data_IF_921318570743
#
_entry.id   IF_921318570743
#
_cell.length_a   1.000
_cell.length_b   1.000
_cell.length_c   1.000
_cell.angle_alpha   90.00
_cell.angle_beta   90.00
_cell.angle_gamma   90.00
#
_symmetry.space_group_name_H-M   'P 1'
#
loop_
_entity.id
_entity.type
_entity.pdbx_description
1 polymer ?
#
# COMPACT_ATOMS: atom_id res chain seq x y z
N UNK A 1 -9.09 2.30 -16.84
CA UNK A 1 -9.03 3.56 -16.49
C UNK A 1 -7.72 3.81 -17.25
N UNK A 2 -7.81 5.14 -17.73
CA UNK A 2 -6.33 5.75 -18.62
C UNK A 2 -6.86 7.11 -18.74
N UNK A 3 -5.59 8.17 -18.03
CA UNK A 3 -5.17 9.26 -17.51
C UNK A 3 -4.94 10.10 -18.79
N UNK A 4 -5.54 11.08 -19.35
CA UNK A 4 -5.46 11.61 -20.65
C UNK A 4 -4.95 13.15 -20.26
N UNK A 5 -4.03 13.66 -21.16
CA UNK A 5 -3.66 14.83 -21.35
C UNK A 5 -4.50 15.89 -20.74
N UNK A 6 -5.42 15.66 -20.87
CA UNK A 6 -6.90 16.57 -20.64
C UNK A 6 -7.40 17.12 -19.52
N UNK A 7 -7.19 15.51 -18.86
CA UNK A 7 -7.34 15.58 -17.30
C UNK A 7 -5.94 15.65 -16.75
N UNK A 8 -4.93 15.98 -16.80
CA UNK A 8 -3.68 16.62 -16.29
C UNK A 8 -3.87 17.98 -16.41
N UNK A 9 -4.15 18.46 -17.22
CA UNK A 9 -4.64 20.15 -17.69
C UNK A 9 -5.91 20.57 -17.09
N UNK A 10 -6.37 19.62 -16.47
CA UNK A 10 -7.83 19.98 -15.68
C UNK A 10 -7.20 19.95 -14.62
N UNK A 11 -6.74 19.26 -13.96
CA UNK A 11 -6.29 19.07 -12.51
C UNK A 11 -5.01 20.14 -12.08
N UNK A 12 -4.16 20.52 -13.19
CA UNK A 12 -2.93 20.95 -13.13
C UNK A 12 -2.89 22.20 -14.04
N UNK A 13 -3.45 23.19 -14.34
CA UNK A 13 -3.76 23.87 -15.31
C UNK A 13 -2.16 24.95 -15.59
N UNK A 14 -1.53 25.06 -14.54
CA UNK A 14 -0.13 25.46 -14.69
C UNK A 14 0.74 24.81 -14.92
N UNK A 15 0.51 23.77 -15.38
CA UNK A 15 1.58 22.09 -16.00
C UNK A 15 2.54 22.80 -17.51
N UNK A 16 3.33 22.62 -17.12
CA UNK A 16 4.15 23.15 -18.15
C UNK A 16 4.07 22.16 -19.29
N UNK A 17 3.97 22.42 -21.12
CA UNK A 17 3.33 21.92 -21.99
C UNK A 17 5.03 21.29 -22.40
N UNK A 18 6.26 21.44 -22.06
CA UNK A 18 7.30 20.55 -21.78
C UNK A 18 7.29 19.53 -21.25
N UNK A 19 6.65 19.95 -19.99
CA UNK A 19 7.07 18.35 -18.93
C UNK A 19 5.69 17.51 -19.74
N UNK A 20 4.58 17.68 -20.05
CA UNK A 20 3.55 17.06 -20.73
C UNK A 20 4.18 16.33 -21.89
N UNK A 21 5.13 16.74 -22.78
CA UNK A 21 5.48 16.20 -23.90
C UNK A 21 6.90 15.02 -23.37
N UNK A 22 7.71 15.64 -22.09
CA UNK A 22 8.20 14.46 -21.63
C UNK A 22 7.52 13.74 -21.12
N UNK A 23 6.66 13.52 -20.44
CA UNK A 23 5.38 12.62 -20.10
C UNK A 23 5.09 11.88 -21.18
N UNK A 24 4.49 12.14 -22.09
CA UNK A 24 4.44 11.66 -23.38
C UNK A 24 5.70 11.15 -24.12
N UNK A 25 6.43 10.73 -23.88
CA UNK A 25 8.02 10.25 -24.39
C UNK A 25 8.32 11.12 -25.69
N UNK A 26 8.32 12.61 -25.36
CA UNK A 26 8.18 13.53 -26.15
C UNK A 26 7.71 13.59 -27.91
N UNK A 27 6.38 13.06 -27.91
CA UNK A 27 5.41 13.23 -28.29
C UNK A 27 4.60 14.54 -28.46
N UNK A 28 4.84 15.13 -29.13
CA UNK A 28 4.26 16.65 -29.88
C UNK A 28 3.16 17.07 -30.05
N UNK A 29 2.40 16.00 -30.64
CA UNK A 29 0.81 16.04 -31.58
C UNK A 29 0.00 15.79 -30.03
N UNK A 30 0.20 16.23 -29.31
CA UNK A 30 -0.51 15.97 -27.74
C UNK A 30 -2.24 16.61 -27.99
N UNK A 31 -3.16 16.03 -27.75
CA UNK A 31 -4.38 16.74 -27.58
C UNK A 31 -5.20 15.92 -26.43
N UNK A 32 -5.91 17.01 -25.65
CA UNK A 32 -6.88 16.85 -24.68
C UNK A 32 -7.22 14.90 -24.60
N UNK A 33 -7.60 14.16 -25.51
CA UNK A 33 -7.90 12.90 -25.62
C UNK A 33 -6.60 11.60 -25.50
N UNK A 34 -5.36 12.33 -25.99
CA UNK A 34 -4.20 11.93 -25.65
C UNK A 34 -3.85 10.78 -24.32
N UNK A 35 -3.49 9.63 -24.49
CA UNK A 35 -3.58 8.83 -23.05
C UNK A 35 -1.61 8.75 -22.44
N UNK A 36 -1.33 9.29 -21.75
CA UNK A 36 -0.65 9.30 -20.91
C UNK A 36 -0.03 7.99 -20.12
N UNK A 37 0.55 7.20 -20.34
CA UNK A 37 1.29 6.06 -19.86
C UNK A 37 1.71 6.06 -18.03
N UNK A 38 0.88 5.31 -17.57
CA UNK A 38 1.01 5.31 -16.13
C UNK A 38 2.55 5.55 -15.63
N UNK A 39 3.56 4.40 -16.03
CA UNK A 39 4.56 4.18 -15.71
C UNK A 39 5.17 5.23 -16.05
N UNK A 40 5.19 6.08 -17.27
CA UNK A 40 5.74 7.46 -17.92
C UNK A 40 5.34 8.26 -16.06
N UNK A 41 4.24 8.29 -15.97
CA UNK A 41 4.13 9.35 -14.57
C UNK A 41 5.32 8.73 -13.71
N UNK A 42 5.22 7.88 -13.48
CA UNK A 42 5.72 6.96 -12.01
C UNK A 42 7.37 7.12 -12.28
N UNK A 43 8.25 7.05 -13.51
CA UNK A 43 9.21 7.52 -13.96
C UNK A 43 9.48 9.24 -14.15
N UNK A 44 8.26 10.16 -14.13
CA UNK A 44 8.55 11.37 -14.38
C UNK A 44 8.80 12.14 -12.91
N UNK A 45 9.15 11.55 -11.84
CA UNK A 45 9.24 12.08 -10.15
C UNK A 45 8.39 13.28 -9.48
N UNK A 46 7.48 13.88 -10.27
CA UNK A 46 6.42 14.51 -9.65
C UNK A 46 5.56 13.87 -8.54
N UNK A 47 5.97 14.38 -7.17
CA UNK A 47 5.04 14.17 -6.80
C UNK A 47 3.48 13.99 -6.63
N UNK A 48 2.89 15.86 -6.80
CA UNK A 48 1.88 15.85 -7.15
C UNK A 48 0.73 15.37 -8.57
N UNK A 49 1.87 14.82 -9.36
CA UNK A 49 1.33 13.81 -10.27
C UNK A 49 0.84 12.38 -10.16
N UNK A 50 1.99 12.24 -9.71
CA UNK A 50 2.12 10.72 -8.89
C UNK A 50 0.61 10.64 -7.82
N UNK A 51 0.64 11.94 -6.98
CA UNK A 51 -0.81 11.58 -6.06
C UNK A 51 -1.93 11.44 -6.79
N UNK A 52 -2.06 12.34 -7.95
CA UNK A 52 -3.30 12.38 -8.87
C UNK A 52 -3.17 11.10 -9.84
N UNK A 53 -2.40 10.78 -9.85
CA UNK A 53 -2.44 9.56 -10.66
C UNK A 53 -2.86 8.40 -9.90
N UNK A 54 -2.16 8.37 -8.53
CA UNK A 54 -2.78 7.59 -7.29
C UNK A 54 -3.95 7.45 -7.57
N UNK A 55 -4.65 8.28 -7.20
CA UNK A 55 -6.04 8.78 -6.64
C UNK A 55 -7.08 8.52 -8.21
N UNK A 56 -6.88 8.68 -9.58
CA UNK A 56 -7.44 8.15 -10.09
C UNK A 56 -7.48 6.57 -10.33
N UNK A 57 -6.33 5.74 -10.55
CA UNK A 57 -5.82 4.75 -10.85
C UNK A 57 -5.57 3.65 -9.80
N UNK A 58 -5.72 4.34 -8.43
CA UNK A 58 -5.48 3.41 -7.07
C UNK A 58 -4.09 2.38 -7.41
N UNK A 59 -4.23 1.21 -7.26
CA UNK A 59 -3.70 0.16 -7.06
C UNK A 59 -2.68 0.29 -7.74
N UNK A 60 -3.10 0.42 -9.12
CA UNK A 60 -2.11 0.31 -10.18
C UNK A 60 -1.32 0.86 -10.61
N UNK A 61 -1.54 1.95 -10.54
CA UNK A 61 -0.35 2.74 -10.26
C UNK A 61 0.32 2.86 -9.27
N UNK A 62 0.45 2.52 -7.77
CA UNK A 62 1.09 2.24 -6.96
C UNK A 62 1.84 1.20 -6.88
N UNK A 63 1.52 0.33 -7.75
CA UNK A 63 2.52 -0.92 -8.11
C UNK A 63 3.51 -0.59 -9.44
N UNK A 64 3.54 0.51 -10.03
CA UNK A 64 4.94 1.01 -10.40
C UNK A 64 5.59 1.91 -9.89
N UNK A 65 5.55 2.37 -8.91
CA UNK A 65 6.07 3.13 -8.32
C UNK A 65 7.21 2.41 -7.35
N UNK A 66 8.63 3.22 -6.63
CA UNK A 66 9.12 2.59 -6.31
C UNK A 66 8.81 2.03 -4.39
N UNK A 67 9.04 1.01 -4.07
CA UNK A 67 8.65 0.50 -2.32
C UNK A 67 8.58 1.06 -1.29
N UNK A 68 9.80 2.46 -1.54
CA UNK A 68 9.98 3.42 -0.54
C UNK A 68 9.02 4.53 -0.59
N UNK A 69 8.30 4.91 -2.02
CA UNK A 69 7.54 6.52 -2.12
C UNK A 69 6.52 5.60 -1.83
N UNK A 70 5.41 4.01 -1.85
CA UNK A 70 4.42 3.51 -2.19
C UNK A 70 4.15 4.16 -0.59
N UNK A 71 4.37 4.02 0.31
CA UNK A 71 3.40 4.30 1.86
C UNK A 71 3.20 5.52 1.90
N UNK A 72 4.03 6.45 1.46
CA UNK A 72 3.63 7.89 1.54
C UNK A 72 2.65 8.16 0.50
N UNK A 73 2.90 7.56 -1.47
CA UNK A 73 1.46 7.97 -1.92
C UNK A 73 0.22 7.56 -1.73
N UNK A 74 0.37 6.05 -1.09
CA UNK A 74 -0.84 5.98 -0.35
C UNK A 74 -1.47 6.03 0.71
N UNK A 75 -0.97 7.14 1.56
CA UNK A 75 -1.25 8.42 2.32
C UNK A 75 -1.96 8.99 1.87
N UNK A 76 -1.25 9.86 0.77
CA UNK A 76 -1.56 10.78 0.23
C UNK A 76 -3.28 10.66 -0.69
N UNK A 77 -2.89 9.41 -1.01
CA UNK A 77 -3.88 9.32 -2.64
C UNK A 77 -5.08 8.40 -1.61
N UNK A 78 -5.33 7.88 -0.04
CA UNK A 78 -6.33 7.52 0.72
C UNK A 78 -6.40 6.19 0.29
N UNK A 79 -5.58 5.72 0.03
CA UNK A 79 -5.40 4.56 -0.85
C UNK A 79 -4.80 3.38 0.71
N UNK A 80 -6.22 2.54 0.93
CA UNK A 80 -5.69 1.32 1.83
C UNK A 80 -4.55 0.32 1.05
N UNK A 81 -3.87 0.51 2.13
CA UNK A 81 -2.43 -0.78 1.23
C UNK A 81 -3.24 -1.81 1.92
N UNK A 82 -3.15 -2.71 1.21
CA UNK A 82 -3.49 -4.09 1.11
C UNK A 82 -2.81 -5.13 1.16
N UNK A 83 -1.83 -3.98 1.02
CA UNK A 83 0.12 -5.04 1.27
C UNK A 83 0.31 -5.01 2.78
N UNK A 84 -0.22 -5.88 3.41
CA UNK A 84 -0.22 -6.17 4.82
C UNK A 84 1.77 -6.25 5.03
N UNK A 85 2.03 -5.09 5.48
CA UNK A 85 3.74 -5.18 6.18
C UNK A 85 3.07 -5.96 7.21
N UNK A 86 3.93 -7.59 6.89
CA UNK A 86 3.62 -8.51 7.93
C UNK A 86 3.18 -8.00 9.40
N UNK A 87 2.20 -8.16 9.94
CA UNK A 87 1.56 -7.95 11.11
C UNK A 87 2.68 -8.83 12.12
N UNK A 88 4.20 -8.09 12.33
CA UNK A 88 5.02 -8.49 13.03
C UNK A 88 4.59 -8.18 14.84
N UNK A 89 3.63 -7.69 14.79
CA UNK A 89 3.18 -7.78 16.34
C UNK A 89 2.82 -9.07 16.77
N UNK A 90 3.86 -10.31 16.74
CA UNK A 90 3.88 -11.09 17.83
C UNK A 90 4.32 -10.60 18.89
N UNK A 91 3.28 -9.71 19.24
CA UNK A 91 2.76 -9.96 20.91
C UNK A 91 1.90 -11.09 21.46
N UNK A 92 2.42 -12.14 20.67
CA UNK A 92 1.95 -13.16 21.15
C UNK A 92 2.27 -14.09 22.36
N UNK A 93 1.93 -13.57 23.55
CA UNK A 93 2.06 -13.74 24.91
C UNK A 93 2.15 -15.43 25.07
N UNK A 94 3.42 -15.61 25.12
CA UNK A 94 3.31 -16.74 26.04
C UNK A 94 2.81 -17.85 26.04
N UNK A 95 2.07 -18.38 25.33
CA UNK A 95 1.44 -19.64 25.79
C UNK A 95 1.57 -20.84 24.91
N UNK A 96 2.24 -22.00 25.28
CA UNK A 96 1.87 -23.02 24.80
C UNK A 96 3.14 -23.66 24.12
N UNK A 97 4.01 -23.80 24.40
CA UNK A 97 4.85 -24.82 23.59
C UNK A 97 4.12 -26.08 24.68
N UNK A 98 3.87 -27.04 24.36
CA UNK A 98 3.25 -28.45 25.13
C UNK A 98 4.56 -29.28 24.11
N UNK A 99 5.44 -29.43 25.43
CA UNK A 99 6.76 -29.97 24.92
C UNK A 99 6.03 -31.63 24.42
N UNK A 100 6.88 -32.13 23.08
CA UNK A 100 6.38 -33.17 23.03
C UNK A 100 6.68 -34.71 23.70
N UNK A 101 6.93 -34.72 25.05
CA UNK A 101 6.65 -35.38 25.87
C UNK A 101 5.32 -35.71 26.63
N UNK A 102 4.11 -34.09 26.54
CA UNK A 102 3.10 -34.39 27.41
C UNK A 102 2.11 -34.51 26.36
N UNK A 103 1.07 -35.02 26.80
CA UNK A 103 -0.12 -35.30 25.98
C UNK A 103 -1.38 -33.90 26.11
N UNK A 104 -2.30 -33.57 25.15
CA UNK A 104 -3.09 -32.36 25.47
C UNK A 104 -4.36 -32.71 26.61
N UNK A 105 -4.02 -34.34 27.00
CA UNK A 105 -5.41 -34.33 27.75
C UNK A 105 -4.39 -34.82 29.74
N UNK A 106 -3.12 -34.33 29.40
CA UNK A 106 -2.43 -34.55 30.54
C UNK A 106 -2.91 -32.71 31.90
N UNK A 107 -2.68 -32.09 30.59
CA UNK A 107 -3.28 -30.48 30.62
C UNK A 107 -4.08 -30.03 31.70
N UNK A 108 -5.13 -30.74 30.98
CA UNK A 108 -6.33 -29.86 31.71
C UNK A 108 -6.45 -30.60 33.25
N UNK A 109 -5.77 -31.76 33.29
CA UNK A 109 -5.80 -32.15 35.03
C UNK A 109 -4.88 -31.04 36.05
N UNK A 110 -3.81 -30.46 35.36
CA UNK A 110 -3.63 -29.92 36.34
C UNK A 110 -3.45 -28.43 36.44
N UNK A 111 -4.76 -27.66 35.95
CA UNK A 111 -5.25 -26.59 36.21
C UNK A 111 -6.35 -26.12 37.28
N UNK A 112 -6.76 -27.57 37.48
CA UNK A 112 -7.98 -27.85 38.53
C UNK A 112 -7.55 -28.27 40.06
N UNK A 113 -6.16 -28.90 40.01
CA UNK A 113 -5.89 -28.76 41.37
C UNK A 113 -5.48 -27.91 42.13
N UNK A 114 -5.11 -26.95 41.94
CA UNK A 114 -4.29 -25.61 42.39
C UNK A 114 -5.23 -24.62 43.52
N UNK A 115 -6.95 -25.02 43.29
CA UNK A 115 -7.58 -24.00 43.81
C UNK A 115 -8.73 -24.60 44.97
N UNK A 116 -8.31 -25.93 46.15
CA UNK A 116 -9.29 -25.93 46.73
C UNK A 116 -7.89 -26.42 47.70
N UNK A 117 -7.20 -25.76 48.38
CA UNK A 117 -6.19 -25.90 49.39
C UNK A 117 -5.68 -24.29 50.21
N UNK A 118 -6.84 -23.52 50.27
CA UNK A 118 -6.11 -22.36 51.80
C UNK A 118 -7.81 -21.90 51.91
N UNK A 119 -8.49 -22.33 52.52
CA UNK A 119 -9.83 -21.84 53.60
C UNK A 119 -9.94 -22.55 54.61
N UNK A 120 -9.09 -22.42 55.61
CA UNK A 120 -9.43 -23.22 57.33
C UNK A 120 -9.59 -24.07 57.63
#
# INVERSE_FOLDING_TARGET
MTITVGDIYSAFPTFSPEAMIKLCNGNKELNGRTVVPLANIAAFGNQELSIFAAEREGKNFTNLVSKQERPKLNRAAGIKDTENPQTGNKNENNLNSIPMDKSIFDIASSDNAAKTRDIM
#
